data_IF_184755895539
#
_entry.id   IF_184755895539
#
_cell.length_a   1.000
_cell.length_b   1.000
_cell.length_c   1.000
_cell.angle_alpha   90.00
_cell.angle_beta   90.00
_cell.angle_gamma   90.00
#
_symmetry.space_group_name_H-M   'P 1'
#
loop_
_entity.id
_entity.type
_entity.pdbx_description
1 polymer ?
#
# COMPACT_ATOMS: atom_id res chain seq x y z
N UNK A 1 -12.32 -12.49 -10.22
CA UNK A 1 -12.60 -10.80 -9.29
C UNK A 1 -11.84 -11.46 -8.22
N UNK A 2 -10.55 -11.28 -7.65
CA UNK A 2 -9.75 -11.53 -7.07
C UNK A 2 -10.50 -11.01 -5.29
N UNK A 3 -11.30 -11.86 -4.30
CA UNK A 3 -11.85 -10.97 -3.24
C UNK A 3 -10.77 -10.34 -2.63
N UNK A 4 -11.20 -9.15 -1.97
CA UNK A 4 -9.72 -8.25 -1.57
C UNK A 4 -10.33 -8.81 0.29
N UNK A 5 -9.43 -8.83 0.73
CA UNK A 5 -9.68 -9.65 2.48
C UNK A 5 -9.67 -8.48 2.89
N UNK A 6 -11.01 -8.03 3.29
CA UNK A 6 -11.53 -7.33 3.90
C UNK A 6 -11.78 -7.83 5.62
N UNK A 7 -10.67 -6.83 6.72
CA UNK A 7 -10.91 -7.48 7.71
C UNK A 7 -11.09 -6.17 8.39
N UNK A 8 -12.81 -6.71 7.99
CA UNK A 8 -14.10 -5.63 9.02
C UNK A 8 -13.73 -5.68 10.46
N UNK A 9 -13.04 -5.83 11.07
CA UNK A 9 -13.06 -5.59 12.62
C UNK A 9 -11.85 -4.93 12.95
N UNK A 10 -11.10 -4.47 12.56
CA UNK A 10 -10.13 -3.32 12.89
C UNK A 10 -10.45 -2.12 12.71
N UNK A 11 -11.51 -1.79 12.45
CA UNK A 11 -11.98 -0.10 12.92
C UNK A 11 -11.38 0.23 14.69
N UNK A 12 -11.39 1.34 14.85
CA UNK A 12 -11.02 1.85 15.91
C UNK A 12 -11.60 1.68 17.17
N UNK A 13 -12.94 1.83 16.81
CA UNK A 13 -13.83 1.94 17.86
C UNK A 13 -14.25 0.51 18.03
N UNK A 14 -14.16 -0.12 17.14
CA UNK A 14 -14.65 -2.04 17.56
C UNK A 14 -13.16 -2.24 18.42
N UNK A 15 -11.96 -2.15 18.02
CA UNK A 15 -11.01 -2.21 19.02
C UNK A 15 -10.98 -1.81 20.16
N UNK A 16 -11.83 -0.61 20.12
CA UNK A 16 -11.50 -0.16 22.07
C UNK A 16 -12.74 -0.83 22.27
N UNK A 17 -13.98 -0.98 22.37
CA UNK A 17 -14.80 -1.64 22.58
C UNK A 17 -14.66 -2.86 23.09
N UNK A 18 -13.94 -3.68 22.48
CA UNK A 18 -13.36 -5.11 22.77
C UNK A 18 -12.40 -5.04 23.96
N UNK A 19 -11.19 -3.78 23.95
CA UNK A 19 -10.83 -4.19 24.94
C UNK A 19 -11.25 -3.98 26.23
N UNK A 20 -12.15 -2.95 26.42
CA UNK A 20 -13.06 -2.74 27.26
C UNK A 20 -14.05 -3.29 27.73
N UNK A 21 -14.66 -4.21 26.96
CA UNK A 21 -15.93 -5.54 27.20
C UNK A 21 -14.51 -6.63 27.67
N UNK A 22 -13.13 -7.16 27.79
CA UNK A 22 -12.03 -7.74 28.12
C UNK A 22 -11.66 -7.62 29.14
N UNK A 23 -11.26 -6.04 29.47
CA UNK A 23 -11.20 -5.45 30.86
C UNK A 23 -11.85 -5.71 31.54
N UNK A 24 -13.13 -5.62 31.41
CA UNK A 24 -14.26 -5.85 32.28
C UNK A 24 -14.60 -7.13 32.78
N UNK A 25 -14.14 -7.97 31.98
CA UNK A 25 -14.73 -9.37 32.43
C UNK A 25 -13.44 -9.72 33.47
N UNK A 26 -12.32 -9.22 33.87
CA UNK A 26 -11.15 -9.57 34.60
C UNK A 26 -11.58 -9.01 35.91
N UNK A 27 -11.56 -9.71 37.11
CA UNK A 27 -12.04 -9.80 38.42
C UNK A 27 -11.21 -8.61 38.86
N UNK A 28 -9.98 -7.93 38.50
CA UNK A 28 -9.42 -7.20 38.62
C UNK A 28 -9.79 -5.68 38.54
N UNK A 29 -10.92 -5.24 38.01
CA UNK A 29 -11.38 -4.07 36.99
C UNK A 29 -12.58 -4.26 37.31
N UNK A 30 -13.67 -4.92 38.14
CA UNK A 30 -14.73 -5.13 38.38
C UNK A 30 -15.74 -3.48 38.24
N UNK A 31 -15.23 -2.78 39.13
CA UNK A 31 -15.62 -1.33 39.06
C UNK A 31 -14.75 -0.19 38.37
N UNK A 32 -14.07 -0.46 37.97
CA UNK A 32 -13.28 0.70 36.87
C UNK A 32 -14.17 1.23 36.13
N UNK A 33 -14.39 2.80 35.79
CA UNK A 33 -14.72 3.48 35.00
C UNK A 33 -13.56 4.13 34.00
N UNK A 34 -13.47 3.04 32.92
CA UNK A 34 -12.75 3.16 31.53
C UNK A 34 -12.79 4.34 30.62
N UNK A 35 -14.18 5.19 31.37
CA UNK A 35 -14.47 6.39 30.66
C UNK A 35 -13.67 7.55 31.10
N UNK A 36 -14.02 7.62 32.35
CA UNK A 36 -13.65 9.05 33.07
C UNK A 36 -12.34 8.91 33.94
N UNK A 37 -11.21 7.76 33.72
CA UNK A 37 -10.27 7.50 33.88
C UNK A 37 -9.02 7.57 32.92
N UNK A 38 -7.59 7.87 33.50
CA UNK A 38 -6.44 7.94 32.65
C UNK A 38 -6.23 6.96 32.09
N UNK A 39 -6.63 5.80 32.53
CA UNK A 39 -7.27 4.38 31.61
C UNK A 39 -7.22 4.52 29.87
N UNK A 40 -8.60 5.44 29.87
CA UNK A 40 -9.33 5.07 28.66
C UNK A 40 -8.24 6.23 27.55
N UNK A 41 -6.99 6.63 28.13
CA UNK A 41 -6.40 7.31 27.33
C UNK A 41 -5.13 6.06 26.69
N UNK A 42 -4.71 5.13 27.68
CA UNK A 42 -4.25 3.96 27.33
C UNK A 42 -4.61 2.95 26.59
N UNK A 43 -6.15 2.76 26.69
CA UNK A 43 -6.83 2.07 25.34
C UNK A 43 -7.33 2.81 24.45
N UNK A 44 -6.96 4.25 24.18
CA UNK A 44 -7.22 4.91 23.16
C UNK A 44 -5.83 4.64 22.46
N UNK A 45 -4.66 4.90 23.04
CA UNK A 45 -3.16 4.54 22.24
C UNK A 45 -3.00 3.00 21.93
N UNK A 46 -3.68 2.08 22.88
CA UNK A 46 -3.67 0.39 22.59
C UNK A 46 -4.50 0.31 21.21
N UNK A 47 -5.53 0.86 20.96
CA UNK A 47 -6.86 0.69 19.83
C UNK A 47 -6.24 1.76 18.26
N UNK A 48 -5.22 2.40 18.78
CA UNK A 48 -4.53 2.89 17.76
C UNK A 48 -4.01 2.38 16.90
N UNK A 49 -2.61 2.09 17.92
CA UNK A 49 -1.39 1.23 17.67
C UNK A 49 -2.13 -0.47 16.70
N UNK A 50 -2.72 -0.69 17.53
CA UNK A 50 -3.54 -2.12 16.97
C UNK A 50 -3.94 -1.97 15.47
N UNK A 51 -5.38 -0.88 15.19
CA UNK A 51 -5.59 -0.42 13.99
C UNK A 51 -4.84 0.12 13.14
N UNK A 52 -3.28 0.54 13.32
CA UNK A 52 -1.97 1.01 12.71
C UNK A 52 -1.33 -0.28 11.89
N UNK A 53 -1.62 -1.19 12.93
CA UNK A 53 -0.99 -2.68 12.53
C UNK A 53 -1.31 -3.77 11.97
N UNK A 54 -3.20 -3.72 12.36
CA UNK A 54 -3.79 -4.35 11.19
C UNK A 54 -3.95 -3.43 9.49
N UNK A 55 -3.78 -2.54 9.11
CA UNK A 55 -3.61 -1.47 8.24
C UNK A 55 -2.80 -2.09 7.56
N UNK A 56 -1.12 -1.73 8.29
CA UNK A 56 -0.32 -2.03 7.62
C UNK A 56 -0.33 -3.98 7.32
N UNK A 57 -0.78 -4.56 8.31
CA UNK A 57 -0.79 -6.19 7.90
C UNK A 57 -1.84 -6.39 6.63
N UNK A 58 -2.63 -5.44 6.62
CA UNK A 58 -3.97 -5.52 5.29
C UNK A 58 -2.69 -5.49 3.97
N UNK A 59 -1.88 -3.84 4.58
CA UNK A 59 -1.77 -4.06 2.99
C UNK A 59 -0.43 -4.35 2.86
N UNK A 60 0.18 -5.13 3.74
CA UNK A 60 1.27 -6.28 3.24
C UNK A 60 0.30 -7.47 2.68
N UNK A 61 0.08 -8.23 3.06
CA UNK A 61 -1.51 -8.93 2.74
C UNK A 61 -1.68 -8.64 1.15
N UNK A 62 -1.91 -7.56 0.73
CA UNK A 62 -2.52 -7.51 -0.79
C UNK A 62 -1.52 -6.93 -1.69
N UNK A 63 -0.62 -6.68 -1.10
CA UNK A 63 0.97 -6.88 -2.13
C UNK A 63 1.68 -7.91 -2.24
N UNK A 64 1.26 -8.89 -1.51
CA UNK A 64 1.95 -10.31 -1.44
C UNK A 64 1.33 -11.21 -3.07
N UNK A 65 0.09 -10.68 -3.12
CA UNK A 65 -0.12 -11.34 -4.27
C UNK A 65 -0.32 -10.06 -6.11
N UNK A 66 0.09 -10.56 -6.95
CA UNK A 66 0.07 -10.20 -8.30
C UNK A 66 -1.05 -9.37 -8.58
N UNK A 67 -2.42 -10.15 -8.39
CA UNK A 67 -4.13 -9.53 -8.96
C UNK A 67 -4.26 -8.34 -7.50
N UNK A 68 -3.68 -8.52 -6.73
CA UNK A 68 -4.16 -7.05 -5.68
C UNK A 68 -2.64 -6.26 -5.14
N UNK A 69 -1.81 -6.56 -6.05
CA UNK A 69 -1.00 -5.35 -5.15
C UNK A 69 -1.14 -4.50 -6.20
N UNK A 70 -1.09 -2.75 -5.63
CA UNK A 70 -1.02 -1.68 -5.92
C UNK A 70 -0.29 -0.69 -6.41
N UNK A 71 1.08 -1.46 -5.69
CA UNK A 71 2.67 -0.77 -5.53
C UNK A 71 2.67 -1.03 -7.43
N UNK A 72 3.53 -0.03 -8.00
CA UNK A 72 4.54 -0.71 -8.89
C UNK A 72 5.76 -1.48 -8.82
N UNK A 73 6.28 -1.22 -7.66
CA UNK A 73 7.73 -1.90 -7.16
C UNK A 73 7.32 -3.51 -7.35
N UNK A 74 6.20 -3.34 -6.31
CA UNK A 74 5.44 -4.96 -6.11
C UNK A 74 4.99 -5.58 -7.48
N UNK A 75 4.31 -5.00 -7.76
CA UNK A 75 3.96 -5.80 -9.31
C UNK A 75 4.52 -6.87 -10.05
N UNK A 76 5.89 -5.18 -10.13
CA UNK A 76 7.50 -5.34 -10.60
C UNK A 76 8.23 -6.70 -10.61
N UNK A 77 8.07 -6.90 -8.73
CA UNK A 77 8.52 -7.68 -8.64
C UNK A 77 7.79 -9.43 -8.61
N UNK A 78 6.67 -9.24 -8.44
CA UNK A 78 5.85 -10.33 -8.21
C UNK A 78 6.01 -10.58 -10.07
N UNK A 79 6.16 -9.93 -11.34
CA UNK A 79 6.29 -9.88 -12.67
C UNK A 79 7.06 -10.89 -12.62
N UNK A 80 8.66 -10.86 -12.50
CA UNK A 80 9.66 -11.03 -12.69
C UNK A 80 10.05 -12.32 -11.75
N UNK A 81 9.36 -12.91 -10.74
CA UNK A 81 9.25 -14.11 -10.14
C UNK A 81 8.32 -15.12 -10.59
N UNK A 82 7.30 -15.02 -12.08
CA UNK A 82 6.54 -15.29 -13.24
C UNK A 82 7.47 -15.40 -14.49
N UNK A 83 8.91 -15.01 -14.28
CA UNK A 83 9.49 -14.80 -15.88
C UNK A 83 9.22 -13.90 -16.64
N UNK A 84 8.16 -12.94 -16.38
CA UNK A 84 7.61 -11.78 -17.31
C UNK A 84 8.69 -10.47 -16.71
N UNK A 85 9.31 -9.86 -17.29
CA UNK A 85 10.09 -8.53 -17.42
C UNK A 85 9.66 -7.22 -17.83
N UNK A 86 8.93 -6.77 -17.41
CA UNK A 86 7.84 -5.23 -17.87
C UNK A 86 8.83 -4.50 -18.14
N UNK A 87 8.62 -3.65 -19.48
CA UNK A 87 9.52 -2.94 -20.27
C UNK A 87 8.92 -1.26 -19.49
N UNK A 88 9.49 -0.62 -19.19
CA UNK A 88 8.98 0.94 -19.34
C UNK A 88 8.71 1.30 -20.38
N UNK A 89 7.37 2.75 -20.87
CA UNK A 89 7.45 3.12 -22.32
C UNK A 89 8.85 4.16 -22.43
N UNK A 90 9.47 4.03 -23.96
CA UNK A 90 10.13 4.86 -24.14
C UNK A 90 9.86 5.96 -25.07
N UNK A 91 10.53 6.87 -25.27
CA UNK A 91 10.02 8.05 -26.43
C UNK A 91 10.28 6.77 -27.72
N UNK A 92 9.56 7.16 -28.75
CA UNK A 92 9.86 6.74 -30.25
C UNK A 92 11.02 8.20 -30.27
N UNK A 93 12.20 7.15 -30.89
CA UNK A 93 13.37 8.13 -31.90
C UNK A 93 13.26 7.51 -33.07
N UNK A 94 13.58 8.55 -33.77
CA UNK A 94 13.52 8.96 -35.23
C UNK A 94 14.77 8.95 -35.64
N UNK A 95 15.46 8.97 -36.70
CA UNK A 95 16.56 9.25 -37.05
C UNK A 95 16.32 9.28 -38.59
N UNK A 96 17.04 10.90 -38.73
CA UNK A 96 16.80 11.92 -39.82
C UNK A 96 18.03 12.03 -40.38
N UNK A 97 17.72 11.47 -41.96
CA UNK A 97 19.40 11.90 -42.87
C UNK A 97 18.71 13.32 -43.50
N UNK A 98 19.09 14.26 -43.29
CA UNK A 98 19.39 15.20 -43.95
C UNK A 98 20.37 15.86 -44.90
N UNK A 99 19.70 15.86 -46.09
CA UNK A 99 20.68 16.17 -47.35
C UNK A 99 20.47 17.84 -47.76
N UNK A 100 22.18 18.59 -47.61
CA UNK A 100 21.42 19.79 -47.86
C UNK A 100 22.10 20.00 -49.36
N UNK A 101 21.77 20.72 -49.95
CA UNK A 101 22.00 21.05 -51.49
C UNK A 101 22.63 22.13 -51.24
N UNK A 102 23.36 22.85 -52.00
CA UNK A 102 23.62 24.30 -52.46
C UNK A 102 22.65 24.96 -53.84
N UNK A 103 22.47 26.07 -53.98
CA UNK A 103 21.66 26.37 -55.27
C UNK A 103 21.76 26.14 -56.15
N UNK A 104 23.14 25.42 -56.71
CA UNK A 104 23.67 24.45 -57.59
C UNK A 104 23.22 23.08 -57.60
N UNK A 105 22.70 22.88 -56.80
CA UNK A 105 22.16 21.29 -56.72
C UNK A 105 23.54 20.54 -56.42
N UNK A 106 24.54 20.78 -55.79
CA UNK A 106 25.95 19.80 -55.07
C UNK A 106 25.71 19.52 -53.88
N UNK A 107 25.58 18.19 -53.69
CA UNK A 107 25.81 17.94 -52.16
C UNK A 107 26.34 18.17 -50.81
N UNK A 108 26.28 19.33 -49.81
CA UNK A 108 27.94 19.48 -49.06
C UNK A 108 27.52 18.49 -47.97
N UNK A 109 28.76 17.76 -48.08
CA UNK A 109 29.42 17.12 -46.72
C UNK A 109 29.82 17.86 -46.05
N UNK A 110 29.11 17.45 -44.67
CA UNK A 110 29.75 18.13 -43.40
C UNK A 110 31.27 16.74 -42.67
#
# INVERSE_FOLDING_TARGET
>A
MATKLEISELDFDGIKSNLKTFLSQQNEFTDYDFEGSGMSVLLDVLAYNTHYLGYNANMLANEMYLDSADLRSSVVSLAKQVGYTPTSCTSSTATLTVLVNDATGASLTM
#
